data_IF_277593486431
#
_entry.id   IF_277593486431
#
_cell.length_a   1.000
_cell.length_b   1.000
_cell.length_c   1.000
_cell.angle_alpha   90.00
_cell.angle_beta   90.00
_cell.angle_gamma   90.00
#
_symmetry.space_group_name_H-M   'P 1'
#
loop_
_entity.id
_entity.type
_entity.pdbx_description
1 polymer ?
#
# COMPACT_ATOMS: atom_id res chain seq x y z
N UNK A 1 -18.35 18.48 4.95
CA UNK A 1 -18.47 19.07 5.82
C UNK A 1 -16.87 19.50 6.62
N UNK A 2 -16.44 20.74 6.14
CA UNK A 2 -15.08 20.91 6.82
C UNK A 2 -15.43 21.87 7.80
N UNK A 3 -14.69 21.53 9.03
CA UNK A 3 -15.15 22.90 10.25
C UNK A 3 -14.39 23.83 9.90
N UNK A 4 -15.34 25.61 9.73
CA UNK A 4 -14.71 26.80 10.03
C UNK A 4 -14.73 27.17 11.53
N UNK A 5 -13.39 27.85 11.60
CA UNK A 5 -12.49 27.75 11.11
C UNK A 5 -11.93 26.44 10.49
N UNK A 6 -10.79 26.21 9.56
CA UNK A 6 -10.18 25.13 9.27
C UNK A 6 -9.65 24.84 10.70
N UNK A 7 -9.57 23.53 10.96
CA UNK A 7 -9.07 22.68 12.17
C UNK A 7 -7.92 22.69 12.17
N UNK A 8 -7.08 23.26 13.33
CA UNK A 8 -5.47 22.64 13.43
C UNK A 8 -5.47 20.98 13.54
N UNK A 9 -4.36 20.17 12.64
CA UNK A 9 -4.46 18.56 12.53
C UNK A 9 -3.17 18.13 13.29
N UNK A 10 -3.09 16.99 14.33
CA UNK A 10 -1.74 17.08 14.80
C UNK A 10 -2.29 15.28 14.94
N UNK A 11 -1.13 14.58 14.44
CA UNK A 11 -1.16 12.91 14.01
C UNK A 11 -0.46 12.42 15.03
N UNK A 12 -0.86 11.04 15.45
CA UNK A 12 -0.46 10.41 16.92
C UNK A 12 0.13 8.74 16.15
N UNK A 13 1.13 8.62 16.99
CA UNK A 13 2.05 7.12 16.14
C UNK A 13 1.20 6.22 17.22
N UNK A 14 0.90 5.12 16.76
CA UNK A 14 0.36 3.65 17.58
C UNK A 14 0.92 3.87 19.09
N UNK A 15 1.95 4.01 19.48
CA UNK A 15 2.67 4.54 20.88
C UNK A 15 2.20 5.86 21.19
N UNK A 16 1.71 6.48 20.89
CA UNK A 16 0.97 7.87 21.09
C UNK A 16 2.01 8.94 21.20
N UNK A 17 2.67 8.51 20.56
CA UNK A 17 3.83 9.99 20.01
C UNK A 17 3.26 11.49 18.99
N UNK A 18 3.86 12.65 19.59
CA UNK A 18 3.12 13.41 18.35
C UNK A 18 4.01 12.95 17.21
N UNK A 19 3.20 13.00 16.03
CA UNK A 19 4.28 12.67 14.65
C UNK A 19 4.51 14.07 14.22
N UNK A 20 5.67 14.56 13.92
CA UNK A 20 6.22 15.54 13.14
C UNK A 20 6.98 14.88 12.16
N UNK A 21 6.57 16.21 11.01
CA UNK A 21 7.13 16.04 9.45
C UNK A 21 8.64 15.60 9.91
N UNK A 22 9.13 14.32 9.04
CA UNK A 22 10.31 13.35 8.79
C UNK A 22 10.43 13.06 8.10
N UNK A 23 11.26 13.51 6.98
CA UNK A 23 11.81 12.89 5.20
C UNK A 23 11.63 11.88 5.36
N UNK A 24 11.86 10.93 6.19
CA UNK A 24 12.60 9.51 6.33
C UNK A 24 10.88 8.56 6.23
N UNK A 25 10.69 8.67 6.94
CA UNK A 25 9.62 8.29 7.70
C UNK A 25 7.94 8.30 7.29
N UNK A 26 7.80 9.62 7.82
CA UNK A 26 6.58 10.57 7.95
C UNK A 26 6.56 11.73 7.55
N UNK A 27 5.51 11.82 6.58
CA UNK A 27 5.21 13.19 5.65
C UNK A 27 4.16 13.58 6.33
N UNK A 28 4.09 14.62 6.71
CA UNK A 28 2.49 15.35 6.35
C UNK A 28 2.47 16.36 5.25
N UNK A 29 1.31 15.94 4.57
CA UNK A 29 0.90 16.27 2.88
C UNK A 29 0.65 17.61 3.13
N UNK A 30 0.09 18.31 2.17
CA UNK A 30 0.10 19.87 2.23
C UNK A 30 -1.89 19.93 2.96
N UNK A 31 -3.13 18.92 2.60
CA UNK A 31 -4.10 18.29 2.91
C UNK A 31 -4.24 18.41 4.43
N UNK A 32 -3.05 17.86 5.12
CA UNK A 32 -3.04 17.64 5.90
C UNK A 32 -3.06 15.61 6.10
N UNK A 33 -3.11 15.48 5.25
CA UNK A 33 -3.15 13.65 5.33
C UNK A 33 -1.68 13.38 6.34
N UNK A 34 -1.94 12.01 6.33
CA UNK A 34 -0.40 11.84 6.98
C UNK A 34 0.46 10.57 6.35
N UNK A 35 1.46 10.85 5.19
CA UNK A 35 2.40 9.50 4.93
C UNK A 35 2.97 8.94 5.76
N UNK A 36 2.92 7.68 5.40
CA UNK A 36 3.74 6.80 6.37
C UNK A 36 4.81 5.86 5.34
N UNK A 37 5.68 5.51 5.29
CA UNK A 37 6.86 4.79 4.66
C UNK A 37 7.93 4.82 4.45
N UNK A 38 9.05 3.52 4.11
CA UNK A 38 8.89 2.76 3.73
C UNK A 38 8.11 2.07 5.11
N UNK A 39 7.12 1.03 5.38
CA UNK A 39 6.53 0.51 6.65
C UNK A 39 7.35 -0.80 6.90
N UNK A 40 8.13 -0.44 8.46
CA UNK A 40 8.25 -1.35 9.07
C UNK A 40 7.48 -2.15 10.28
N UNK A 41 7.78 -3.29 10.47
CA UNK A 41 7.08 -4.27 11.87
C UNK A 41 6.31 -3.01 12.86
N UNK A 42 7.21 -2.21 13.32
CA UNK A 42 7.12 -1.58 14.51
C UNK A 42 6.18 -0.23 13.99
N UNK A 43 5.89 0.49 12.53
CA UNK A 43 4.91 1.15 11.71
C UNK A 43 3.83 0.36 12.03
N UNK A 44 3.56 -0.01 12.31
CA UNK A 44 2.13 -1.07 12.40
C UNK A 44 1.13 -0.66 13.59
N UNK A 45 0.00 -0.33 13.25
CA UNK A 45 -1.03 0.29 14.42
C UNK A 45 -2.00 1.35 13.99
N UNK A 46 -2.74 1.58 14.97
CA UNK A 46 -3.42 2.82 15.09
C UNK A 46 -2.70 4.06 15.20
N UNK A 47 -2.48 4.63 13.70
CA UNK A 47 -2.59 6.16 13.70
C UNK A 47 -4.15 7.24 14.19
N UNK A 48 -3.92 8.18 15.34
CA UNK A 48 -4.84 8.99 15.14
C UNK A 48 -4.31 10.29 15.20
N UNK A 49 -5.33 11.02 14.33
CA UNK A 49 -5.59 11.86 13.57
C UNK A 49 -6.72 12.87 14.59
N UNK A 50 -6.08 13.89 15.27
CA UNK A 50 -6.53 15.02 16.18
C UNK A 50 -6.78 16.18 15.80
N UNK A 51 -8.00 16.68 15.07
CA UNK A 51 -8.51 17.98 14.91
C UNK A 51 -9.34 18.63 15.49
N UNK A 52 -8.44 20.08 15.86
CA UNK A 52 -9.07 20.70 16.88
C UNK A 52 -9.43 22.29 16.26
N UNK A 53 -10.57 22.92 16.34
CA UNK A 53 -10.55 24.27 16.54
C UNK A 53 -11.22 25.24 17.24
N UNK A 54 -11.66 26.29 17.20
CA UNK A 54 -12.53 26.74 18.34
C UNK A 54 -13.36 27.13 18.60
N UNK A 55 -14.29 25.92 18.20
CA UNK A 55 -15.71 25.44 18.28
C UNK A 55 -15.65 23.98 18.42
N UNK A 56 -14.40 23.56 18.78
CA UNK A 56 -14.30 21.75 18.91
C UNK A 56 -13.16 21.03 19.16
N UNK A 57 -13.23 19.93 19.33
CA UNK A 57 -12.02 18.89 19.03
C UNK A 57 -12.71 17.61 18.76
N UNK A 58 -12.38 16.76 17.56
CA UNK A 58 -12.35 15.72 17.02
C UNK A 58 -11.38 14.83 16.52
N UNK A 59 -11.42 13.49 16.97
CA UNK A 59 -10.34 12.26 16.35
C UNK A 59 -10.70 11.14 15.59
N UNK A 60 -10.17 10.73 15.14
CA UNK A 60 -10.23 9.44 14.42
C UNK A 60 -8.90 8.78 14.36
N UNK A 61 -9.03 7.07 14.15
CA UNK A 61 -8.23 6.38 14.25
C UNK A 61 -8.22 5.69 13.00
N UNK A 62 -6.88 5.45 12.42
CA UNK A 62 -6.74 4.83 10.73
C UNK A 62 -5.81 3.61 11.28
N UNK A 63 -5.72 2.41 11.62
CA UNK A 63 -4.80 1.14 11.15
C UNK A 63 -4.51 1.04 9.75
N UNK A 64 -2.81 0.83 10.50
CA UNK A 64 -1.87 0.62 9.58
C UNK A 64 -1.39 -0.84 9.51
N UNK A 65 -1.36 -1.12 8.78
CA UNK A 65 -1.31 -2.68 8.28
C UNK A 65 0.20 -3.21 7.25
N UNK A 66 1.12 -3.53 7.48
CA UNK A 66 2.16 -3.96 6.33
C UNK A 66 1.46 -5.44 5.16
N UNK A 67 1.66 -5.06 4.22
CA UNK A 67 0.87 -5.39 2.89
C UNK A 67 2.10 -5.90 3.11
N UNK A 68 1.79 -7.95 3.11
CA UNK A 68 3.28 -8.10 1.91
C UNK A 68 2.91 -8.63 0.64
N UNK A 69 3.96 -8.01 -0.21
CA UNK A 69 4.10 -8.73 -1.69
C UNK A 69 3.28 -9.70 -2.46
N UNK A 70 2.17 -9.70 -3.19
CA UNK A 70 1.23 -10.92 -3.66
C UNK A 70 2.48 -12.00 -4.17
N UNK A 71 2.21 -13.30 -2.83
CA UNK A 71 2.92 -13.88 -3.51
C UNK A 71 2.45 -14.97 -4.63
N UNK A 72 3.64 -15.43 -5.13
CA UNK A 72 4.00 -16.15 -6.24
C UNK A 72 2.53 -16.88 -7.19
N UNK A 73 2.10 -16.40 -8.40
CA UNK A 73 1.11 -16.89 -8.43
C UNK A 73 0.83 -18.35 -8.88
N UNK A 74 -0.49 -18.69 -8.85
CA UNK A 74 -0.52 -20.26 -9.71
C UNK A 74 -1.15 -19.80 -11.17
N UNK A 75 0.12 -20.67 -12.09
CA UNK A 75 -0.41 -20.68 -12.94
C UNK A 75 -1.26 -22.13 -13.72
N UNK A 76 -2.20 -21.74 -14.30
CA UNK A 76 -2.98 -22.60 -14.68
C UNK A 76 -3.20 -22.74 -16.68
N UNK A 77 -2.41 -23.37 -17.36
CA UNK A 77 -2.69 -23.42 -18.43
C UNK A 77 -4.50 -24.03 -19.00
N UNK A 78 -4.93 -22.74 -19.70
CA UNK A 78 -6.11 -22.99 -20.25
C UNK A 78 -6.56 -23.32 -21.35
N UNK A 79 -5.35 -22.89 -22.43
CA UNK A 79 -5.41 -23.44 -23.94
C UNK A 79 -4.13 -23.47 -24.79
N UNK A 80 -4.18 -23.88 -25.26
CA UNK A 80 -2.87 -23.66 -26.56
C UNK A 80 -3.22 -24.03 -28.07
N UNK A 81 -2.53 -22.76 -28.37
CA UNK A 81 -2.46 -22.96 -29.72
C UNK A 81 -1.50 -22.56 -30.17
N UNK A 82 -1.01 -22.98 -31.97
CA UNK A 82 0.13 -23.05 -32.72
C UNK A 82 0.95 -21.60 -32.41
N UNK A 83 0.13 -20.17 -32.46
CA UNK A 83 0.59 -18.92 -32.39
C UNK A 83 0.56 -18.43 -30.49
N UNK A 84 -0.15 -18.81 -29.60
CA UNK A 84 -0.32 -18.59 -28.49
C UNK A 84 -0.50 -19.51 -27.23
N UNK A 85 0.06 -19.14 -26.30
CA UNK A 85 -0.72 -20.18 -25.01
C UNK A 85 -1.47 -18.86 -24.02
N UNK A 86 -2.62 -19.46 -24.10
CA UNK A 86 -3.52 -18.51 -22.79
C UNK A 86 -3.56 -18.79 -21.58
N UNK A 87 -3.19 -18.72 -20.68
CA UNK A 87 -3.14 -18.70 -19.22
C UNK A 87 -4.09 -17.94 -18.21
N UNK A 88 -4.30 -18.81 -17.07
CA UNK A 88 -5.37 -17.99 -16.46
C UNK A 88 -3.79 -17.74 -15.02
N UNK A 89 -4.19 -16.98 -14.19
CA UNK A 89 -2.95 -16.72 -13.19
C UNK A 89 -3.28 -16.16 -11.95
N UNK A 90 -3.52 -16.49 -10.75
CA UNK A 90 -4.36 -15.69 -9.56
C UNK A 90 -3.32 -16.01 -8.65
N UNK A 91 -2.77 -14.94 -8.03
CA UNK A 91 -1.85 -14.74 -7.13
C UNK A 91 -2.04 -16.05 -5.65
N UNK A 92 -1.33 -16.43 -4.94
CA UNK A 92 -1.11 -17.55 -3.95
C UNK A 92 -2.28 -16.89 -2.73
N UNK A 93 -1.66 -15.95 -3.00
CA UNK A 93 -2.15 -14.50 -1.30
C UNK A 93 -1.81 -13.70 -1.75
N UNK A 94 -2.72 -12.53 -1.66
CA UNK A 94 -2.54 -11.35 -2.19
C UNK A 94 -2.20 -10.25 -1.32
N UNK A 95 -1.77 -10.61 -0.19
CA UNK A 95 -1.09 -9.72 0.74
C UNK A 95 -1.55 -9.13 1.59
N UNK A 96 -2.97 -8.68 1.29
CA UNK A 96 -4.02 -7.07 1.89
C UNK A 96 -4.01 -6.38 0.81
N UNK A 97 -2.81 -6.11 0.14
CA UNK A 97 -2.84 -5.20 -1.14
C UNK A 97 -3.97 -4.91 -2.44
N UNK A 98 -4.43 -3.68 -2.78
CA UNK A 98 -5.05 -3.56 -4.42
C UNK A 98 -3.85 -4.30 -4.77
N UNK A 99 -3.80 -4.95 -5.91
CA UNK A 99 -3.19 -5.53 -7.23
C UNK A 99 -2.92 -4.41 -8.59
N UNK A 100 -2.18 -3.25 -7.94
CA UNK A 100 -2.09 -2.38 -8.87
C UNK A 100 -1.78 -2.00 -10.13
N UNK A 101 -0.50 -3.40 -10.49
CA UNK A 101 0.27 -3.86 -11.83
C UNK A 101 0.95 -5.22 -11.48
N UNK A 102 0.39 -6.47 -12.39
CA UNK A 102 0.47 -7.27 -12.42
C UNK A 102 1.71 -6.95 -13.54
N UNK A 103 3.11 -6.75 -12.84
CA UNK A 103 3.99 -6.70 -13.88
C UNK A 103 4.73 -8.44 -13.90
N UNK A 104 3.98 -8.80 -15.38
CA UNK A 104 4.47 -10.64 -15.85
C UNK A 104 5.23 -9.83 -17.00
N UNK A 105 6.46 -10.58 -16.54
CA UNK A 105 7.63 -10.16 -17.92
C UNK A 105 7.69 -12.08 -18.58
N UNK A 106 7.33 -11.71 -19.93
CA UNK A 106 7.55 -13.45 -20.57
C UNK A 106 9.13 -12.88 -21.28
N UNK A 107 9.66 -14.49 -20.91
CA UNK A 107 11.21 -14.51 -21.20
C UNK A 107 11.18 -15.64 -22.04
N UNK A 108 11.57 -15.57 -23.49
CA UNK A 108 11.92 -16.67 -24.09
C UNK A 108 13.19 -17.29 -23.52
N UNK A 109 13.56 -18.43 -23.43
CA UNK A 109 14.78 -18.64 -23.04
C UNK A 109 15.34 -19.51 -23.75
N UNK A 110 14.98 -20.33 -24.65
CA UNK A 110 14.80 -21.20 -25.51
C UNK A 110 14.17 -20.86 -26.94
N UNK A 111 14.54 -21.38 -27.76
CA UNK A 111 13.16 -21.97 -28.89
C UNK A 111 12.01 -23.06 -28.90
N UNK A 112 11.98 -23.50 -27.28
CA UNK A 112 10.80 -24.10 -27.00
C UNK A 112 10.43 -23.41 -25.75
N UNK A 113 10.74 -22.48 -24.70
CA UNK A 113 10.43 -22.48 -23.33
C UNK A 113 10.10 -21.25 -23.12
N UNK A 114 8.75 -20.80 -22.79
CA UNK A 114 8.87 -19.16 -22.30
C UNK A 114 9.32 -19.35 -20.72
N UNK A 115 9.78 -18.49 -19.96
CA UNK A 115 9.25 -18.57 -18.62
C UNK A 115 8.76 -17.39 -18.41
N UNK A 116 8.48 -17.37 -17.29
CA UNK A 116 7.10 -16.15 -16.43
C UNK A 116 7.81 -15.84 -15.10
N UNK A 117 8.28 -14.60 -15.59
CA UNK A 117 9.19 -13.73 -14.27
C UNK A 117 8.01 -12.93 -13.87
N UNK A 118 7.68 -13.25 -12.46
CA UNK A 118 6.87 -12.45 -11.44
C UNK A 118 8.14 -11.61 -10.66
N UNK A 119 7.90 -10.13 -10.91
CA UNK A 119 8.31 -8.88 -10.24
C UNK A 119 7.16 -7.81 -9.91
N UNK A 120 6.57 -8.47 -8.28
CA UNK A 120 5.69 -7.45 -8.10
C UNK A 120 6.33 -6.27 -7.46
N UNK A 121 6.02 -4.85 -8.24
CA UNK A 121 6.24 -3.57 -7.06
C UNK A 121 5.11 -3.36 -6.45
N UNK A 122 6.32 -3.31 -4.79
CA UNK A 122 6.01 -2.43 -3.94
C UNK A 122 6.54 -1.58 -3.14
N UNK A 123 5.89 -0.53 -3.53
CA UNK A 123 6.55 0.83 -2.72
C UNK A 123 6.74 0.94 -0.83
N UNK A 124 5.86 -0.20 -0.71
CA UNK A 124 6.19 -0.06 0.82
C UNK A 124 5.38 0.69 1.46
N UNK A 125 4.47 2.02 0.92
CA UNK A 125 4.42 2.82 1.53
C UNK A 125 2.78 2.63 1.87
N UNK A 126 2.16 3.65 2.58
CA UNK A 126 0.50 3.76 3.07
C UNK A 126 0.48 5.30 3.34
N UNK A 127 -0.58 5.97 1.96
CA UNK A 127 -1.19 7.15 2.45
C UNK A 127 -2.62 6.95 3.38
N UNK A 128 -2.47 7.92 4.62
CA UNK A 128 -3.64 7.95 5.03
C UNK A 128 -3.82 9.61 5.36
N UNK A 129 -5.56 9.63 4.92
CA UNK A 129 -6.07 10.70 4.32
C UNK A 129 -7.40 10.80 5.46
#
# INVERSE_FOLDING_TARGET
MVGLPAPNRVWKSPSGNIITDDEVFYRILSDGSLYVGPLTNDMVGNYTCLADNIFGKDDIYYQVTILSPPGVPNILLQSTTTHSISILWKPSYDGGAIITLPNILLQSTTTHSISILWKPSYDGGAIIT
#
